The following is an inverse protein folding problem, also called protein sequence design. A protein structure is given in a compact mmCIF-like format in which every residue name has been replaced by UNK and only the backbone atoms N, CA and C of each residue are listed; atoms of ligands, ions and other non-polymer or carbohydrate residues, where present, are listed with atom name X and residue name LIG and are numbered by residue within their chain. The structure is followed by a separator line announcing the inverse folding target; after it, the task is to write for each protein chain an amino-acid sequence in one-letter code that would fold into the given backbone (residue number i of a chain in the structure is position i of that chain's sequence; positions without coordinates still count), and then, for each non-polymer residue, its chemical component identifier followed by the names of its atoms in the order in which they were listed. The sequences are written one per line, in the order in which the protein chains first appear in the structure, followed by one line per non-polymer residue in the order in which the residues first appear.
data_IF_621387147618
#
_entry.id   IF_621387147618
#
_cell.length_a   1.000
_cell.length_b   1.000
_cell.length_c   1.000
_cell.angle_alpha   90.00
_cell.angle_beta   90.00
_cell.angle_gamma   90.00
#
_symmetry.space_group_name_H-M   'P 1'
#
loop_
_entity.id
_entity.type
_entity.pdbx_description
1 polymer ?
#
# COMPACT_ATOMS: atom_id res chain seq x y z
N UNK A 1 17.32 5.07 22.63
CA UNK A 1 15.52 4.61 22.64
C UNK A 1 15.90 3.06 22.07
N UNK A 2 15.63 2.11 23.45
CA UNK A 2 16.09 0.66 22.27
C UNK A 2 14.76 0.54 21.87
N UNK A 3 14.85 -0.34 20.83
CA UNK A 3 13.43 -0.48 19.94
C UNK A 3 12.29 -1.12 20.92
N UNK A 4 12.78 -2.03 21.36
CA UNK A 4 11.97 -2.88 22.48
C UNK A 4 10.92 -1.40 23.64
N UNK A 5 11.50 -0.54 23.88
CA UNK A 5 10.89 0.33 24.71
C UNK A 5 10.21 1.58 23.45
N UNK A 6 10.49 1.34 22.54
CA UNK A 6 9.54 1.99 21.25
C UNK A 6 8.35 1.22 20.71
N UNK A 7 7.99 -0.36 21.02
CA UNK A 7 7.17 -0.77 20.72
C UNK A 7 6.51 -0.90 21.65
N UNK A 8 6.66 -0.97 23.04
CA UNK A 8 5.97 -1.33 24.24
C UNK A 8 5.02 0.19 24.65
N UNK A 9 5.81 1.16 24.17
CA UNK A 9 5.40 2.76 24.13
C UNK A 9 4.06 2.88 23.12
N UNK A 10 2.48 3.01 24.35
CA UNK A 10 1.07 2.71 24.17
C UNK A 10 0.94 3.87 22.82
N UNK A 11 1.86 5.44 23.03
CA UNK A 11 1.56 6.41 21.68
C UNK A 11 2.01 5.51 20.51
N UNK A 12 2.89 4.21 20.24
CA UNK A 12 3.17 4.11 19.19
C UNK A 12 2.24 2.38 18.56
N UNK A 13 1.35 2.02 19.58
CA UNK A 13 0.62 1.21 19.36
C UNK A 13 -0.03 0.75 18.17
N UNK A 14 -0.56 2.01 17.76
CA UNK A 14 -1.73 2.28 16.02
C UNK A 14 -0.68 1.98 15.35
N UNK A 15 0.43 2.50 15.26
CA UNK A 15 1.84 2.16 14.08
C UNK A 15 1.53 0.58 14.16
N UNK A 16 2.24 -0.28 15.56
CA UNK A 16 2.50 -1.41 15.20
C UNK A 16 1.21 -2.23 14.92
N UNK A 17 0.18 -1.95 15.20
CA UNK A 17 -0.91 -2.53 14.99
C UNK A 17 -1.43 -3.29 13.71
N UNK A 18 -1.68 -5.13 13.81
CA UNK A 18 -1.48 -5.61 12.49
C UNK A 18 -3.21 -6.28 13.03
N UNK A 19 -4.33 -5.98 12.00
CA UNK A 19 -5.26 -6.83 12.73
C UNK A 19 -5.60 -8.16 11.98
N UNK A 20 -4.83 -8.83 11.33
CA UNK A 20 -4.17 -10.23 11.02
C UNK A 20 -3.33 -10.69 11.97
N UNK A 21 -2.34 -10.38 12.73
CA UNK A 21 -1.98 -11.10 13.57
C UNK A 21 -2.60 -11.20 14.61
N UNK A 22 -2.27 -12.73 15.82
CA UNK A 22 -2.58 -12.29 17.04
C UNK A 22 -1.59 -12.07 17.67
N UNK A 23 -0.49 -12.08 17.24
CA UNK A 23 0.59 -11.71 17.98
C UNK A 23 0.61 -9.52 18.52
N UNK A 24 0.99 -9.34 19.24
CA UNK A 24 0.98 -7.50 19.51
C UNK A 24 0.88 -6.69 18.58
N UNK A 25 1.88 -6.87 17.77
CA UNK A 25 2.68 -6.06 16.50
C UNK A 25 2.77 -6.75 15.34
N UNK A 26 3.10 -5.84 14.29
CA UNK A 26 3.61 -6.00 12.87
C UNK A 26 4.60 -6.42 13.14
N UNK A 27 5.18 -7.30 12.43
CA UNK A 27 6.42 -7.62 11.83
C UNK A 27 6.93 -6.96 11.18
N UNK A 28 6.24 -6.28 10.33
CA UNK A 28 6.48 -5.88 8.97
C UNK A 28 7.00 -4.64 9.60
N UNK A 29 6.63 -3.50 10.09
CA UNK A 29 6.83 -2.42 10.50
C UNK A 29 7.78 -2.18 11.59
N UNK A 30 8.04 -3.83 12.98
CA UNK A 30 9.03 -3.47 13.53
C UNK A 30 10.47 -3.84 12.34
N UNK A 31 10.65 -4.66 11.22
CA UNK A 31 11.87 -4.77 10.82
C UNK A 31 12.08 -3.38 9.97
N UNK A 32 11.03 -2.31 9.67
CA UNK A 32 11.30 -1.49 8.97
C UNK A 32 11.99 -0.10 9.86
N UNK A 33 11.20 -0.48 11.58
CA UNK A 33 11.72 0.81 11.92
C UNK A 33 12.94 0.02 12.43
N UNK A 34 13.21 -0.81 12.64
CA UNK A 34 14.87 -1.50 12.85
C UNK A 34 16.01 -1.23 11.90
N UNK A 35 15.58 -1.41 10.41
CA UNK A 35 16.29 -0.97 9.71
C UNK A 35 16.18 0.64 8.99
N UNK A 36 15.67 1.47 10.01
CA UNK A 36 15.47 2.90 9.94
C UNK A 36 16.09 3.84 8.44
N UNK A 37 15.50 3.04 7.29
CA UNK A 37 15.97 3.62 5.99
C UNK A 37 14.84 3.62 5.04
N UNK A 38 14.68 4.99 4.73
CA UNK A 38 13.92 5.09 3.65
C UNK A 38 14.07 6.00 2.37
N UNK A 39 13.73 5.61 1.07
CA UNK A 39 14.32 5.53 -0.28
C UNK A 39 15.97 6.00 -0.02
N UNK A 40 16.59 4.91 0.45
CA UNK A 40 18.06 4.98 0.25
C UNK A 40 18.60 6.33 1.02
N UNK A 41 18.01 6.37 2.03
CA UNK A 41 18.11 7.64 3.06
C UNK A 41 18.26 7.22 4.36
N UNK A 42 19.46 7.09 5.77
CA UNK A 42 19.42 6.66 6.82
C UNK A 42 18.75 7.67 7.40
N UNK A 43 17.21 7.22 7.96
CA UNK A 43 16.25 7.80 9.05
C UNK A 43 17.14 8.41 10.24
N UNK A 44 18.85 7.53 10.50
CA UNK A 44 18.83 8.23 11.99
C UNK A 44 18.91 7.23 13.17
N UNK A 45 17.68 7.06 13.67
CA UNK A 45 17.52 6.32 14.84
C UNK A 45 16.02 5.41 14.65
N UNK A 46 15.85 4.82 15.43
CA UNK A 46 14.59 4.35 14.83
C UNK A 46 13.38 4.85 15.74
N UNK A 47 13.20 5.77 16.55
CA UNK A 47 12.29 6.80 16.81
C UNK A 47 12.28 7.56 15.41
N UNK A 48 13.42 8.02 14.47
CA UNK A 48 12.67 8.79 13.34
C UNK A 48 12.21 8.01 12.36
N UNK A 49 11.97 6.44 12.55
CA UNK A 49 11.72 5.50 11.45
C UNK A 49 9.75 5.65 11.81
N UNK A 50 9.75 5.80 13.28
CA UNK A 50 8.49 5.78 13.99
C UNK A 50 8.02 7.08 13.34
N UNK A 51 8.59 8.15 13.57
CA UNK A 51 7.84 9.68 13.24
C UNK A 51 7.66 9.64 11.83
N UNK A 52 8.66 9.61 10.89
CA UNK A 52 8.00 9.05 9.72
C UNK A 52 7.13 8.34 9.17
N UNK A 53 6.52 7.35 10.11
CA UNK A 53 5.16 6.44 9.62
C UNK A 53 3.94 7.70 10.36
N UNK A 54 4.19 8.02 11.26
CA UNK A 54 3.48 9.05 12.10
C UNK A 54 3.08 10.24 10.72
N UNK A 55 4.12 10.79 10.87
CA UNK A 55 4.07 12.07 9.62
C UNK A 55 3.39 11.52 8.14
N UNK A 56 3.67 10.72 7.51
CA UNK A 56 2.72 10.35 6.68
C UNK A 56 1.80 9.49 6.79
N UNK A 57 1.11 9.06 7.80
CA UNK A 57 -0.20 9.62 8.43
C UNK A 57 -1.31 10.46 8.65
N UNK A 58 -0.18 11.05 8.72
CA UNK A 58 -0.90 12.85 9.53
C UNK A 58 -0.88 13.42 8.06
N UNK A 59 0.00 13.53 7.06
CA UNK A 59 -0.19 14.06 5.94
C UNK A 59 -1.70 13.51 5.06
N UNK A 60 -1.76 11.96 4.93
CA UNK A 60 -2.86 10.79 4.84
C UNK A 60 -3.99 11.63 5.19
N UNK A 61 -4.03 11.67 6.49
CA UNK A 61 -5.69 11.97 7.20
C UNK A 61 -5.79 13.63 6.62
N UNK A 62 -4.78 14.43 6.88
CA UNK A 62 -5.14 15.90 6.45
C UNK A 62 -6.01 15.99 5.07
N UNK A 63 -4.93 15.22 4.23
CA UNK A 63 -5.22 15.28 2.55
C UNK A 63 -6.55 14.15 2.71
N UNK A 64 -7.07 13.75 3.47
CA UNK A 64 -8.28 12.91 3.32
C UNK A 64 -9.64 13.60 4.18
N UNK A 65 -9.10 15.33 4.62
CA UNK A 65 -10.39 16.13 5.41
C UNK A 65 -10.45 17.50 4.32
N UNK A 66 -9.74 17.28 3.26
CA UNK A 66 -10.02 18.06 2.03
C UNK A 66 -11.01 17.47 1.47
N UNK A 67 -12.24 18.74 1.68
CA UNK A 67 -13.12 18.74 0.58
C UNK A 67 -13.04 18.96 -1.08
N UNK A 68 -13.47 17.97 -1.71
CA UNK A 68 -13.59 18.04 -3.28
C UNK A 68 -14.15 19.11 -3.23
N UNK A 69 -13.51 19.78 -4.15
CA UNK A 69 -13.87 21.34 -4.49
C UNK A 69 -15.00 21.62 -5.76
N UNK A 70 -16.09 22.22 -5.64
CA UNK A 70 -17.23 22.50 -6.61
C UNK A 70 -15.86 22.67 -7.80
N UNK A 71 -15.05 23.52 -8.01
CA UNK A 71 -14.11 23.49 -8.65
C UNK A 71 -13.38 22.65 -9.57
N UNK A 72 -13.20 21.31 -9.06
CA UNK A 72 -12.67 20.05 -9.24
C UNK A 72 -14.21 19.63 -9.75
N UNK A 73 -15.47 19.49 -9.82
CA UNK A 73 -16.37 19.31 -10.41
C UNK A 73 -16.86 19.88 -11.62
N UNK A 74 -16.52 21.41 -11.71
CA UNK A 74 -16.64 22.09 -12.92
C UNK A 74 -15.70 21.60 -13.93
N UNK A 75 -14.71 21.35 -13.03
CA UNK A 75 -13.70 20.65 -14.71
C UNK A 75 -13.90 19.63 -15.13
N UNK A 76 -14.39 18.30 -14.56
CA UNK A 76 -14.76 17.01 -14.74
C UNK A 76 -16.05 17.26 -15.93
N UNK A 77 -16.80 18.15 -15.56
CA UNK A 77 -18.17 17.91 -16.08
C UNK A 77 -17.92 19.26 -17.36
N UNK A 78 -17.27 20.17 -17.66
CA UNK A 78 -16.49 20.80 -18.91
C UNK A 78 -15.36 19.49 -19.77
N UNK A 79 -14.93 18.57 -19.47
CA UNK A 79 -14.13 17.84 -20.35
C UNK A 79 -15.12 16.94 -21.34
N UNK A 80 -16.60 17.17 -21.50
CA UNK A 80 -17.51 16.52 -22.39
C UNK A 80 -17.69 15.33 -21.63
N UNK A 81 -17.51 14.29 -20.35
CA UNK A 81 -17.96 13.23 -20.21
C UNK A 81 -18.85 14.07 -19.42
N UNK A 82 -20.17 13.31 -19.64
CA UNK A 82 -21.40 13.69 -18.55
C UNK A 82 -21.39 12.10 -17.67
N UNK A 83 -20.57 12.13 -16.63
CA UNK A 83 -20.77 11.00 -16.07
C UNK A 83 -21.98 11.36 -15.08
N UNK A 84 -23.05 10.47 -15.38
CA UNK A 84 -24.18 10.75 -14.43
C UNK A 84 -23.76 9.94 -12.96
N UNK A 85 -22.98 10.84 -12.61
CA UNK A 85 -22.59 10.59 -10.74
C UNK A 85 -23.81 10.67 -9.46
N UNK A 86 -24.18 9.78 -8.84
CA UNK A 86 -24.97 9.82 -7.98
C UNK A 86 -24.31 10.22 -6.64
N UNK A 87 -24.04 10.99 -6.42
CA UNK A 87 -24.13 11.42 -5.02
C UNK A 87 -22.29 12.14 -4.31
N UNK A 88 -22.39 13.52 -3.94
CA UNK A 88 -21.65 14.55 -3.75
C UNK A 88 -20.95 14.04 -2.68
N UNK A 89 -21.39 13.08 -1.95
CA UNK A 89 -21.10 12.85 -0.18
C UNK A 89 -19.62 12.58 -0.08
N UNK A 90 -19.18 11.42 -0.93
CA UNK A 90 -18.60 11.00 -1.37
C UNK A 90 -16.41 10.84 -1.77
N UNK A 91 -16.88 11.57 -2.87
CA UNK A 91 -15.45 11.78 -3.22
C UNK A 91 -14.56 12.50 -2.61
N UNK A 92 -13.33 11.44 -2.30
CA UNK A 92 -11.90 11.94 -2.39
C UNK A 92 -11.08 12.80 -2.98
N UNK A 93 -10.49 14.08 -2.91
CA UNK A 93 -9.54 14.99 -3.15
C UNK A 93 -8.80 14.36 -4.26
N UNK A 94 -8.50 14.25 -5.35
CA UNK A 94 -7.70 13.76 -6.56
C UNK A 94 -6.06 14.04 -5.92
N UNK A 95 -5.11 14.62 -4.90
CA UNK A 95 -4.26 14.92 -4.04
C UNK A 95 -4.48 13.95 -3.50
N UNK A 96 -5.18 13.79 -2.37
CA UNK A 96 -5.26 12.64 -1.51
C UNK A 96 -5.07 11.19 -2.38
N UNK A 97 -6.01 11.09 -3.28
CA UNK A 97 -5.94 9.45 -4.11
C UNK A 97 -4.42 9.53 -4.29
N UNK A 98 -3.46 10.91 -5.25
CA UNK A 98 -2.47 10.61 -5.81
C UNK A 98 -1.68 10.09 -4.02
N UNK A 99 -1.65 10.72 -3.65
CA UNK A 99 -0.84 11.00 -2.20
C UNK A 99 -0.50 9.40 -1.73
N UNK A 100 -2.24 8.88 -1.60
CA UNK A 100 -2.06 7.16 -1.55
C UNK A 100 -1.09 6.28 -2.14
N UNK A 101 -1.92 6.26 -3.50
CA UNK A 101 -1.20 5.25 -4.40
C UNK A 101 0.45 5.52 -4.57
N UNK A 102 1.11 6.67 -4.31
CA UNK A 102 2.60 6.69 -4.23
C UNK A 102 3.52 6.02 -3.42
N UNK A 103 2.53 6.64 -2.14
CA UNK A 103 3.14 6.85 -0.55
C UNK A 103 3.16 5.09 -0.60
N UNK A 104 1.67 4.19 -0.47
CA UNK A 104 1.33 2.78 -0.65
C UNK A 104 2.82 2.42 -1.28
N UNK A 105 2.90 2.37 -2.65
CA UNK A 105 4.15 2.11 -3.39
C UNK A 105 5.43 2.16 -2.85
N UNK A 106 5.85 3.11 -1.98
CA UNK A 106 7.26 3.16 -1.56
C UNK A 106 7.13 2.39 -0.03
N UNK A 107 6.05 2.06 0.55
CA UNK A 107 6.14 1.77 1.90
C UNK A 107 6.38 0.18 1.21
N UNK A 108 5.99 -0.47 0.28
CA UNK A 108 5.83 -1.68 0.00
C UNK A 108 7.27 -2.14 -0.93
N UNK A 109 7.39 -1.21 -1.28
CA UNK A 109 8.97 -1.09 -1.68
C UNK A 109 10.31 -1.60 -0.26
N UNK A 110 9.63 -0.80 0.60
CA UNK A 110 10.23 -0.88 1.92
C UNK A 110 9.74 -2.48 2.69
N UNK A 111 8.69 -3.25 1.98
CA UNK A 111 8.73 -4.55 2.91
C UNK A 111 7.65 -4.08 3.79
N UNK A 112 6.41 -3.04 3.91
CA UNK A 112 5.82 -2.95 4.60
C UNK A 112 3.92 -3.73 3.31
N UNK A 113 3.97 -4.90 4.61
CA UNK A 113 2.46 -4.97 3.81
C UNK A 113 1.38 -4.28 3.55
N UNK A 114 0.51 -4.53 2.56
CA UNK A 114 -0.47 -3.57 2.18
C UNK A 114 -1.39 -3.42 3.62
N UNK A 115 -1.84 -4.55 4.12
CA UNK A 115 -2.39 -4.16 5.09
C UNK A 115 -1.55 -2.93 6.42
N UNK A 116 -0.51 -3.35 6.68
CA UNK A 116 0.01 -2.53 7.44
C UNK A 116 0.46 -0.89 6.58
N UNK A 117 0.07 -0.56 5.16
CA UNK A 117 0.04 0.77 4.36
C UNK A 117 -0.95 0.68 4.82
N UNK A 118 -2.35 0.27 4.80
CA UNK A 118 -3.80 0.49 4.46
C UNK A 118 -3.74 1.08 5.95
N UNK A 119 -3.31 0.44 7.16
CA UNK A 119 -3.33 1.07 8.90
C UNK A 119 -2.25 1.92 9.10
N UNK A 120 -1.23 2.75 8.39
CA UNK A 120 -0.14 3.58 8.49
C UNK A 120 -1.14 4.93 7.75
N UNK A 121 -1.87 4.17 6.72
CA UNK A 121 -2.24 5.46 5.79
C UNK A 121 -3.98 5.97 5.87
N UNK A 122 -4.14 5.12 6.36
CA UNK A 122 -5.51 4.89 6.56
C UNK A 122 -6.60 5.04 5.77
N UNK A 123 -6.29 4.51 4.56
CA UNK A 123 -6.94 4.25 3.26
C UNK A 123 -8.19 3.02 3.42
N UNK A 124 -8.92 3.43 2.84
CA UNK A 124 -9.42 1.37 2.79
C UNK A 124 -9.54 1.02 0.80
N UNK A 125 -9.43 -0.42 0.76
CA UNK A 125 -9.51 -0.85 -0.21
C UNK A 125 -10.42 -0.59 -1.10
N UNK A 126 -11.56 0.28 -1.06
CA UNK A 126 -12.40 0.84 -1.99
C UNK A 126 -12.07 1.78 -2.92
N UNK A 127 -10.70 2.65 -2.29
CA UNK A 127 -9.90 4.05 -2.77
C UNK A 127 -9.13 3.31 -3.86
N UNK A 128 -8.37 2.33 -3.75
CA UNK A 128 -7.68 1.42 -4.80
C UNK A 128 -8.85 1.05 -5.97
N UNK A 129 -9.89 0.29 -5.48
CA UNK A 129 -10.74 -0.47 -6.31
C UNK A 129 -11.61 0.18 -7.36
N UNK A 130 -12.42 1.64 -6.69
CA UNK A 130 -12.63 2.32 -7.78
C UNK A 130 -11.80 3.08 -8.01
N UNK A 131 -10.97 3.78 -8.14
CA UNK A 131 -9.77 4.33 -9.47
C UNK A 131 -9.70 3.38 -10.13
N UNK A 132 -9.63 2.32 -10.12
CA UNK A 132 -9.02 0.90 -11.64
C UNK A 132 -10.19 0.52 -11.67
N UNK A 133 -11.49 1.00 -11.05
CA UNK A 133 -12.98 0.46 -12.12
C UNK A 133 -13.44 1.46 -12.93
N UNK A 134 -12.77 2.45 -12.42
CA UNK A 134 -14.07 3.68 -12.96
C UNK A 134 -12.99 4.75 -14.01
N UNK A 135 -11.56 4.93 -14.27
CA UNK A 135 -10.99 5.25 -14.76
C UNK A 135 -11.06 5.33 -16.44
N UNK A 136 -12.15 4.87 -16.94
CA UNK A 136 -12.65 4.75 -18.56
C UNK A 136 -11.32 5.31 -19.60
N UNK A 137 -11.26 6.69 -19.34
CA UNK A 137 -10.32 7.84 -20.14
C UNK A 137 -9.06 7.87 -19.74
N UNK A 138 -8.63 6.75 -18.56
CA UNK A 138 -6.99 6.70 -18.46
C UNK A 138 -6.74 8.10 -18.50
N UNK A 139 -7.30 9.32 -17.83
CA UNK A 139 -7.03 10.74 -17.49
C UNK A 139 -6.50 11.04 -16.46
N UNK A 140 -5.75 9.54 -15.61
CA UNK A 140 -5.16 9.65 -14.32
C UNK A 140 -3.61 8.66 -14.91
N UNK A 141 -2.60 9.70 -15.24
CA UNK A 141 -1.25 8.45 -15.81
C UNK A 141 -0.57 7.44 -14.69
N UNK A 142 -0.78 8.53 -13.55
CA UNK A 142 -0.41 7.52 -12.51
C UNK A 142 -1.26 6.05 -12.22
N UNK A 143 -2.30 6.29 -12.93
CA UNK A 143 -2.85 4.95 -12.70
C UNK A 143 -2.67 3.87 -13.80
N UNK A 144 -2.38 4.45 -14.93
CA UNK A 144 -2.36 4.00 -16.29
C UNK A 144 -1.11 2.76 -15.57
N UNK A 145 0.34 3.32 -14.94
CA UNK A 145 0.96 2.58 -14.21
C UNK A 145 0.69 1.58 -13.74
N UNK A 146 -0.50 1.11 -12.74
CA UNK A 146 -0.85 0.62 -11.95
C UNK A 146 -1.88 -0.36 -13.01
N UNK A 147 -2.58 -0.07 -13.32
CA UNK A 147 -3.27 -0.89 -14.66
C UNK A 147 -2.63 -1.83 -15.62
N UNK A 148 -1.45 -0.86 -16.03
CA UNK A 148 -0.61 -1.59 -17.23
C UNK A 148 0.46 -2.96 -16.21
N UNK A 149 0.61 -2.36 -15.11
CA UNK A 149 0.81 -3.48 -13.75
C UNK A 149 -0.18 -4.68 -13.37
N UNK A 150 -1.14 -4.30 -13.58
CA UNK A 150 -1.88 -5.29 -13.47
C UNK A 150 -2.74 -6.36 -14.66
N UNK A 151 -2.20 -5.68 -16.00
CA UNK A 151 -2.84 -5.97 -17.06
C UNK A 151 -1.18 -6.98 -17.57
N UNK A 152 -0.06 -6.53 -17.06
CA UNK A 152 1.58 -7.32 -17.06
C UNK A 152 0.83 -8.65 -15.80
N UNK A 153 0.09 -7.98 -14.81
CA UNK A 153 0.15 -9.34 -13.55
C UNK A 153 -0.50 -10.08 -14.20
N UNK A 154 -0.80 -10.85 -15.55
CA UNK A 154 -1.65 -11.63 -15.64
C UNK A 154 0.04 -12.57 -16.08
N UNK A 155 1.05 -12.19 -16.27
CA UNK A 155 2.12 -13.11 -15.82
C UNK A 155 2.52 -12.94 -14.24
N UNK A 156 2.42 -14.30 -13.92
CA UNK A 156 2.55 -14.66 -12.77
C UNK A 156 3.99 -13.64 -12.19
N UNK A 157 4.44 -13.20 -11.24
CA UNK A 157 5.61 -12.96 -10.81
C UNK A 157 6.53 -13.92 -10.35
N UNK A 158 7.93 -13.69 -11.21
CA UNK A 158 8.88 -14.85 -11.28
C UNK A 158 8.83 -15.36 -9.28
N UNK A 159 9.82 -16.65 -9.16
CA UNK A 159 9.38 -17.08 -7.81
C UNK A 159 10.49 -16.56 -7.33
N UNK A 160 11.57 -15.92 -7.65
CA UNK A 160 12.34 -15.08 -7.19
C UNK A 160 11.62 -14.21 -6.59
N UNK A 161 11.17 -13.38 -7.45
CA UNK A 161 10.34 -12.11 -7.04
C UNK A 161 9.35 -12.32 -6.05
N UNK A 162 8.32 -13.42 -6.07
CA UNK A 162 7.25 -13.59 -4.98
C UNK A 162 8.05 -14.10 -3.94
N UNK A 163 9.32 -14.51 -3.18
CA UNK A 163 10.31 -14.80 -2.28
C UNK A 163 10.53 -13.83 -2.02
N UNK A 164 10.60 -12.46 -2.60
CA UNK A 164 11.02 -11.01 -2.08
C UNK A 164 9.75 -10.35 -1.19
N UNK A 165 8.73 -10.85 -1.55
CA UNK A 165 6.95 -10.21 -1.14
C UNK A 165 7.17 -10.82 0.15
N UNK A 166 6.29 -9.97 1.08
CA UNK A 166 6.35 -10.59 2.50
C UNK A 166 4.94 -10.65 2.95
N UNK A 167 4.54 -11.61 3.63
CA UNK A 167 3.37 -12.16 3.67
C UNK A 167 2.89 -12.03 5.13
N UNK A 168 2.43 -11.39 6.06
CA UNK A 168 2.48 -11.71 7.45
C UNK A 168 1.64 -12.58 7.86
N UNK A 169 0.33 -12.27 7.46
CA UNK A 169 -0.95 -13.63 7.77
C UNK A 169 -0.15 -14.87 7.77
N UNK A 170 -0.26 -15.59 6.71
CA UNK A 170 -0.22 -17.04 6.11
C UNK A 170 1.78 -17.45 6.26
N UNK A 171 2.11 -16.54 6.35
CA UNK A 171 3.65 -16.70 6.09
C UNK A 171 4.06 -17.23 5.01
N UNK A 172 3.40 -17.09 3.81
CA UNK A 172 2.92 -17.67 2.22
C UNK A 172 4.38 -17.46 1.72
N UNK A 173 5.37 -16.91 2.12
CA UNK A 173 6.92 -16.16 1.63
C UNK A 173 7.83 -17.02 2.08
N UNK A 174 7.54 -17.54 3.56
CA UNK A 174 8.36 -19.00 4.17
C UNK A 174 8.01 -19.63 3.35
N UNK A 175 6.76 -20.27 3.62
CA UNK A 175 6.40 -22.01 2.97
C UNK A 175 6.52 -21.83 1.22
N UNK A 176 7.06 -21.01 0.77
CA UNK A 176 7.71 -21.19 -0.65
C UNK A 176 8.95 -20.92 -0.38
N UNK A 177 9.71 -20.05 0.33
CA UNK A 177 11.53 -20.59 0.50
C UNK A 177 11.44 -21.68 1.22
N UNK A 178 10.80 -21.99 2.10
CA UNK A 178 11.16 -23.40 2.18
C UNK A 178 11.19 -24.45 1.48
N UNK A 179 10.20 -24.64 0.56
CA UNK A 179 10.13 -25.31 -0.69
C UNK A 179 10.11 -25.06 -2.07
N UNK A 180 10.81 -23.95 -1.83
CA UNK A 180 11.07 -23.32 -3.80
C UNK A 180 11.19 -24.55 -4.84
N UNK A 181 11.64 -25.71 -5.11
CA UNK A 181 11.32 -26.70 -5.88
C UNK A 181 10.15 -27.21 -6.17
N UNK A 182 9.71 -27.28 -5.53
CA UNK A 182 8.05 -27.92 -5.37
C UNK A 182 7.00 -26.91 -5.81
N UNK A 183 7.09 -25.53 -5.66
CA UNK A 183 6.34 -24.73 -5.40
C UNK A 183 7.14 -24.31 -7.45
N UNK A 184 8.21 -24.48 -7.68
CA UNK A 184 8.51 -24.34 -9.07
C UNK A 184 7.88 -24.89 -9.82
N UNK A 185 8.20 -26.30 -9.74
CA UNK A 185 7.68 -27.48 -10.27
C UNK A 185 6.09 -27.13 -10.66
N UNK A 186 5.66 -26.84 -9.80
CA UNK A 186 3.63 -26.64 -9.46
C UNK A 186 3.70 -25.80 -10.44
N UNK A 187 4.53 -24.48 -10.70
CA UNK A 187 3.99 -23.37 -11.56
C UNK A 187 4.15 -24.06 -13.28
N UNK A 188 5.47 -24.57 -12.88
CA UNK A 188 5.96 -25.18 -14.53
C UNK A 188 4.68 -26.11 -15.06
N UNK A 189 4.12 -27.20 -14.14
CA UNK A 189 3.28 -27.76 -14.66
C UNK A 189 1.90 -27.55 -15.09
N UNK A 190 1.85 -26.27 -14.36
CA UNK A 190 0.31 -25.03 -14.50
C UNK A 190 0.68 -24.39 -15.35
N UNK A 191 1.72 -24.35 -16.32
CA UNK A 191 2.07 -23.62 -17.77
C UNK A 191 2.36 -24.80 -18.88
N UNK A 192 2.34 -25.99 -18.39
CA UNK A 192 1.99 -27.28 -19.52
C UNK A 192 0.47 -27.81 -19.88
N UNK A 193 -0.19 -27.56 -18.56
CA UNK A 193 -1.76 -27.82 -18.51
C UNK A 193 -2.77 -26.57 -19.53
N UNK A 194 -2.01 -25.32 -20.40
CA UNK A 194 -2.84 -24.76 -20.64
C UNK A 194 -2.32 -24.26 -22.39
#
# INVERSE_FOLDING_TARGET
MEIEELIMDPENADVYYCPRLSTKNCRCVEEFVKKHCWMNANLGTPADAIKLLKDLRKEALGLSNERFTRNEFKKINDNGTRLKFRGTGRIKSKKYVQYIVETRGKLRSHGICEIAAQNILKYSSKIIYSNLKYDYEKTNDLIADEKSNLKRNNKLLPIEELMEVRCCQNKCTNKLKNNVTFYSKLRSDAKTSL
#
